data_IF_297378245439
#
_entry.id   IF_297378245439
#
_cell.length_a   1.000
_cell.length_b   1.000
_cell.length_c   1.000
_cell.angle_alpha   90.00
_cell.angle_beta   90.00
_cell.angle_gamma   90.00
#
_symmetry.space_group_name_H-M   'P 1'
#
loop_
_entity.id
_entity.type
_entity.pdbx_description
1 polymer ?
#
# COMPACT_ATOMS: atom_id res chain seq x y z
N UNK A 1 24.33 45.45 -49.61
CA UNK A 1 24.71 46.33 -48.88
C UNK A 1 23.74 46.45 -47.39
N UNK A 2 23.78 45.55 -46.51
CA UNK A 2 24.35 45.55 -45.02
C UNK A 2 23.36 46.47 -43.98
N UNK A 3 23.02 45.85 -42.97
CA UNK A 3 23.36 45.00 -41.80
C UNK A 3 23.28 45.78 -40.77
N UNK A 4 22.72 44.04 -39.56
CA UNK A 4 23.77 44.36 -38.28
C UNK A 4 22.01 43.55 -37.47
N UNK A 5 22.02 41.98 -37.16
CA UNK A 5 22.70 41.51 -36.25
C UNK A 5 22.49 42.22 -34.88
N UNK A 6 21.83 41.07 -33.98
CA UNK A 6 22.47 41.14 -32.68
C UNK A 6 21.15 39.92 -31.85
N UNK A 7 22.34 39.16 -31.49
CA UNK A 7 22.18 37.42 -30.93
C UNK A 7 21.55 37.21 -29.86
N UNK A 8 20.60 36.25 -29.72
CA UNK A 8 20.29 35.68 -28.77
C UNK A 8 20.51 34.51 -28.35
N UNK A 9 21.01 34.88 -27.42
CA UNK A 9 21.68 33.67 -26.24
C UNK A 9 21.04 32.14 -26.29
N UNK A 10 21.53 31.29 -26.56
CA UNK A 10 21.41 29.87 -26.32
C UNK A 10 22.00 28.91 -25.27
N UNK A 11 21.10 29.33 -23.64
CA UNK A 11 21.60 28.10 -22.65
C UNK A 11 21.28 26.52 -23.24
N UNK A 12 22.60 25.82 -22.17
CA UNK A 12 22.08 24.40 -23.47
C UNK A 12 20.82 23.62 -22.36
N UNK A 13 20.16 22.96 -22.74
CA UNK A 13 18.71 22.01 -22.37
C UNK A 13 19.71 21.20 -21.86
N UNK A 14 19.90 20.72 -20.59
CA UNK A 14 20.23 19.34 -19.60
C UNK A 14 18.63 18.46 -19.81
N UNK A 15 18.83 17.38 -20.82
CA UNK A 15 17.95 16.30 -21.13
C UNK A 15 18.56 15.29 -20.37
N UNK A 16 18.23 14.79 -19.10
CA UNK A 16 18.51 13.46 -18.69
C UNK A 16 17.67 12.84 -18.64
N UNK A 17 18.51 11.66 -19.85
CA UNK A 17 17.71 10.11 -19.80
C UNK A 17 18.82 9.27 -19.43
N UNK A 18 17.33 8.30 -18.47
CA UNK A 18 17.63 7.43 -17.44
C UNK A 18 17.49 6.10 -18.47
N UNK A 19 18.60 5.26 -18.99
CA UNK A 19 18.35 4.48 -19.72
C UNK A 19 18.83 3.08 -18.97
N UNK A 20 18.72 2.39 -18.14
CA UNK A 20 18.92 1.28 -17.44
C UNK A 20 18.76 -0.01 -18.42
N UNK A 21 19.66 -0.62 -18.96
CA UNK A 21 19.86 -2.33 -19.13
C UNK A 21 21.07 -2.75 -18.59
N UNK A 22 21.34 -3.89 -18.41
CA UNK A 22 22.05 -4.29 -17.58
C UNK A 22 23.56 -5.28 -18.30
N UNK A 23 24.85 -5.18 -17.85
CA UNK A 23 25.66 -6.26 -18.12
C UNK A 23 26.64 -6.53 -16.79
N UNK A 24 25.90 -8.31 -16.72
CA UNK A 24 27.39 -8.89 -15.89
C UNK A 24 28.46 -8.83 -17.04
N UNK A 25 29.70 -8.83 -15.92
CA UNK A 25 31.17 -8.89 -16.08
C UNK A 25 32.22 -9.27 -14.96
N UNK A 26 31.86 -10.41 -14.81
CA UNK A 26 33.15 -11.33 -13.76
C UNK A 26 34.52 -10.72 -14.25
N UNK A 27 35.41 -10.45 -13.08
CA UNK A 27 36.63 -10.08 -13.35
C UNK A 27 37.24 -10.74 -12.08
N UNK A 28 38.42 -11.55 -11.98
CA UNK A 28 39.00 -12.62 -10.89
C UNK A 28 39.92 -11.43 -9.87
N UNK A 29 39.46 -11.23 -8.55
CA UNK A 29 40.52 -10.33 -7.58
C UNK A 29 41.24 -11.81 -6.75
N UNK A 30 42.53 -11.76 -6.67
CA UNK A 30 42.89 -12.35 -5.24
C UNK A 30 43.04 -11.78 -4.44
N UNK A 31 42.63 -13.09 -3.29
CA UNK A 31 42.51 -12.78 -1.59
C UNK A 31 43.65 -11.62 -0.52
N UNK A 32 43.38 -11.11 -0.39
CA UNK A 32 44.00 -9.82 0.57
C UNK A 32 43.70 -10.32 1.97
N UNK A 33 44.62 -10.73 2.30
CA UNK A 33 44.57 -11.10 3.98
C UNK A 33 44.17 -9.78 4.30
N UNK A 34 43.45 -10.32 5.38
CA UNK A 34 42.40 -9.89 6.53
C UNK A 34 43.67 -9.53 7.74
N UNK A 35 44.25 -8.81 8.18
CA UNK A 35 44.77 -8.78 9.27
C UNK A 35 43.81 -7.91 10.20
N UNK A 36 43.72 -8.72 11.27
CA UNK A 36 42.63 -8.53 12.67
C UNK A 36 43.33 -6.89 13.29
N UNK A 37 42.41 -6.05 12.91
CA UNK A 37 42.42 -5.12 13.95
C UNK A 37 41.28 -4.74 14.79
N UNK A 38 40.97 -5.91 15.92
CA UNK A 38 39.82 -5.38 16.68
C UNK A 38 40.11 -4.29 17.37
N UNK A 39 39.33 -3.28 18.28
CA UNK A 39 38.88 -2.54 19.61
C UNK A 39 39.40 -1.08 19.07
N UNK A 40 38.62 -0.29 18.51
CA UNK A 40 38.37 0.83 19.15
C UNK A 40 36.94 1.91 18.40
N UNK A 41 36.08 0.93 18.02
CA UNK A 41 34.68 1.71 16.92
C UNK A 41 33.47 2.14 17.92
N UNK A 42 32.98 1.67 18.91
CA UNK A 42 31.76 1.79 20.15
C UNK A 42 32.33 3.12 20.73
N UNK A 43 33.55 3.73 21.00
CA UNK A 43 33.86 4.81 21.93
C UNK A 43 33.89 5.82 20.81
N UNK A 44 34.22 5.85 19.50
CA UNK A 44 34.54 6.83 18.79
C UNK A 44 32.87 7.34 18.09
N UNK A 45 32.03 6.60 17.63
CA UNK A 45 30.72 7.33 17.78
C UNK A 45 29.87 7.40 18.62
N UNK A 46 30.25 6.77 19.97
CA UNK A 46 29.48 8.41 21.11
C UNK A 46 30.47 9.54 21.42
N UNK A 47 31.68 8.99 21.27
CA UNK A 47 32.56 10.49 21.34
C UNK A 47 31.81 11.38 20.20
N UNK A 48 31.79 11.54 19.23
CA UNK A 48 30.92 12.11 18.17
C UNK A 48 29.87 12.85 18.40
N UNK A 49 29.16 11.99 18.97
CA UNK A 49 27.23 12.32 19.09
C UNK A 49 27.58 13.51 20.21
N UNK A 50 28.39 13.52 21.01
CA UNK A 50 28.61 14.21 22.24
C UNK A 50 29.27 15.75 21.86
N UNK A 51 29.61 15.99 20.61
CA UNK A 51 30.28 17.38 19.72
C UNK A 51 29.03 17.91 18.91
N UNK A 52 27.80 17.37 18.66
CA UNK A 52 27.10 17.41 17.77
C UNK A 52 25.89 18.90 18.54
N UNK A 53 25.93 20.05 18.13
CA UNK A 53 25.64 21.74 18.65
C UNK A 53 23.86 21.15 18.44
N UNK A 54 23.00 20.06 18.00
CA UNK A 54 21.98 20.19 17.05
C UNK A 54 21.12 18.95 18.32
N UNK A 55 19.76 19.45 19.04
CA UNK A 55 19.61 18.69 19.90
C UNK A 55 18.44 17.94 19.53
N UNK A 56 18.34 16.68 19.85
CA UNK A 56 17.06 15.75 19.71
C UNK A 56 15.69 16.35 19.30
N UNK A 57 15.02 17.29 20.33
CA UNK A 57 14.45 18.18 19.92
C UNK A 57 14.36 19.21 18.55
N UNK A 58 15.32 19.36 18.64
CA UNK A 58 15.56 20.73 17.11
C UNK A 58 15.27 19.46 15.61
N UNK A 59 15.93 18.20 15.74
CA UNK A 59 15.24 17.37 14.61
C UNK A 59 13.81 16.94 14.69
N UNK A 60 13.24 16.72 16.02
CA UNK A 60 12.29 16.23 16.07
C UNK A 60 11.22 17.38 15.19
N UNK A 61 11.14 18.64 15.87
CA UNK A 61 11.01 19.98 15.76
C UNK A 61 10.87 19.91 13.82
N UNK A 62 11.84 19.77 12.99
CA UNK A 62 12.18 19.93 11.64
C UNK A 62 11.26 18.60 10.97
N UNK A 63 11.47 17.53 11.79
CA UNK A 63 10.70 16.11 10.84
C UNK A 63 8.86 16.67 10.75
N UNK A 64 8.62 17.26 12.15
CA UNK A 64 7.08 17.75 12.40
C UNK A 64 7.04 19.12 11.26
N UNK A 65 7.99 19.99 10.96
CA UNK A 65 8.03 20.62 9.91
C UNK A 65 7.68 20.12 8.60
N UNK A 66 8.24 18.85 8.23
CA UNK A 66 8.22 18.45 7.20
C UNK A 66 6.79 17.73 6.57
N UNK A 67 6.45 17.15 7.75
CA UNK A 67 4.82 16.27 8.16
C UNK A 67 4.28 17.50 7.94
N UNK A 68 4.27 18.97 8.24
CA UNK A 68 3.11 19.63 7.99
C UNK A 68 3.50 20.07 6.48
N UNK A 69 4.42 19.96 6.04
CA UNK A 69 4.36 20.47 4.45
C UNK A 69 3.86 19.13 3.49
N UNK A 70 3.84 18.12 3.98
CA UNK A 70 3.35 16.95 3.33
C UNK A 70 1.82 16.75 3.65
N UNK A 71 1.47 16.62 4.77
CA UNK A 71 -0.09 17.10 4.97
C UNK A 71 -1.09 18.12 3.79
N UNK A 72 0.07 19.79 3.52
CA UNK A 72 -0.33 20.16 2.38
C UNK A 72 -0.54 19.90 1.21
N UNK A 73 0.63 19.19 0.71
CA UNK A 73 0.67 18.72 -0.44
C UNK A 73 -0.39 17.20 -0.40
N UNK A 74 -0.87 17.06 0.24
CA UNK A 74 -1.85 15.75 -0.35
C UNK A 74 -3.08 17.06 -0.33
N UNK A 75 -3.37 17.96 0.48
CA UNK A 75 -4.35 18.70 0.41
C UNK A 75 -4.61 19.35 -0.95
N UNK A 76 -3.62 20.16 -1.22
CA UNK A 76 -3.08 20.43 -2.54
C UNK A 76 -3.42 19.63 -3.84
N UNK A 77 -2.94 18.21 -3.46
CA UNK A 77 -2.89 17.74 -4.61
C UNK A 77 -4.47 16.97 -4.74
N UNK A 78 -5.48 16.88 -3.82
CA UNK A 78 -7.32 16.32 -3.54
C UNK A 78 -7.75 17.15 -4.50
N UNK A 79 -7.38 18.85 -4.08
CA UNK A 79 -8.15 19.71 -4.48
C UNK A 79 -7.91 20.03 -6.26
N UNK A 80 -6.62 19.54 -6.17
CA UNK A 80 -6.23 19.50 -8.17
C UNK A 80 -6.71 18.45 -8.55
N UNK A 81 -7.21 17.30 -8.53
CA UNK A 81 -7.32 16.06 -8.83
C UNK A 81 -8.57 15.79 -8.93
N UNK A 82 -9.70 16.33 -7.82
CA UNK A 82 -11.07 16.11 -7.73
C UNK A 82 -11.44 15.95 -9.55
N UNK A 83 -11.90 16.97 -9.96
CA UNK A 83 -12.32 17.44 -11.25
C UNK A 83 -11.31 15.96 -12.22
N UNK A 84 -10.45 15.64 -12.45
CA UNK A 84 -9.81 15.14 -12.86
C UNK A 84 -10.53 13.40 -12.54
N UNK A 85 -10.45 12.72 -11.28
CA UNK A 85 -10.93 11.80 -11.17
C UNK A 85 -12.69 11.68 -11.49
N UNK A 86 -13.36 12.75 -11.13
CA UNK A 86 -14.37 13.04 -11.88
C UNK A 86 -14.80 12.61 -13.06
N UNK A 87 -14.02 13.22 -13.88
CA UNK A 87 -13.89 12.58 -15.41
C UNK A 87 -13.68 11.18 -15.80
N UNK A 88 -12.82 10.66 -14.87
CA UNK A 88 -12.49 9.58 -14.64
C UNK A 88 -13.30 8.60 -14.44
N UNK A 89 -13.94 8.68 -13.64
CA UNK A 89 -15.05 7.87 -13.46
C UNK A 89 -16.25 7.90 -14.65
N UNK A 90 -16.60 8.87 -15.05
CA UNK A 90 -17.45 8.84 -16.08
C UNK A 90 -17.17 8.09 -17.17
N UNK A 91 -15.86 8.14 -17.50
CA UNK A 91 -14.58 6.95 -18.44
C UNK A 91 -14.82 5.90 -18.34
N UNK A 92 -14.54 5.50 -16.90
CA UNK A 92 -14.60 4.18 -16.63
C UNK A 92 -15.90 3.36 -16.36
N UNK A 93 -17.05 4.28 -16.40
CA UNK A 93 -18.11 3.37 -15.72
C UNK A 93 -18.49 2.58 -17.41
N UNK A 94 -18.15 2.78 -18.47
CA UNK A 94 -18.17 2.63 -20.07
C UNK A 94 -17.46 1.47 -20.49
N UNK A 95 -16.60 0.87 -19.40
CA UNK A 95 -15.70 -0.31 -19.45
C UNK A 95 -16.35 -1.57 -18.48
N UNK A 96 -16.79 -2.64 -19.06
CA UNK A 96 -17.18 -3.48 -18.48
C UNK A 96 -15.85 -4.25 -17.66
N UNK A 97 -16.25 -4.31 -16.24
CA UNK A 97 -15.10 -5.42 -15.26
C UNK A 97 -13.76 -4.83 -15.30
N UNK A 98 -14.21 -3.52 -15.43
CA UNK A 98 -12.71 -2.85 -15.53
C UNK A 98 -11.74 -2.80 -13.95
N UNK A 99 -12.87 -2.69 -12.95
CA UNK A 99 -12.39 -2.89 -11.57
C UNK A 99 -11.82 -4.32 -11.21
N UNK A 100 -12.75 -5.13 -11.66
CA UNK A 100 -12.40 -6.64 -11.23
C UNK A 100 -10.87 -6.85 -12.00
N UNK A 101 -10.76 -6.47 -13.47
CA UNK A 101 -9.43 -6.58 -14.06
C UNK A 101 -8.16 -5.76 -13.54
N UNK A 102 -8.47 -4.57 -12.73
CA UNK A 102 -7.50 -3.91 -12.43
C UNK A 102 -7.18 -4.43 -10.72
N UNK A 103 -7.86 -5.02 -10.25
CA UNK A 103 -7.98 -6.39 -9.15
C UNK A 103 -6.92 -7.38 -9.55
N UNK A 104 -7.10 -8.06 -10.60
CA UNK A 104 -6.21 -9.45 -11.05
C UNK A 104 -4.54 -8.81 -11.06
N UNK A 105 -4.67 -7.46 -11.07
CA UNK A 105 -2.98 -6.58 -11.58
C UNK A 105 -2.77 -5.99 -9.92
N UNK A 106 -3.49 -6.39 -8.87
CA UNK A 106 -3.26 -5.26 -7.70
C UNK A 106 -1.95 -5.75 -7.25
N UNK A 107 -1.17 -4.39 -6.98
CA UNK A 107 0.00 -4.33 -5.86
C UNK A 107 0.16 -5.21 -4.60
N UNK A 108 0.88 -6.11 -4.84
CA UNK A 108 1.60 -7.51 -3.80
C UNK A 108 0.65 -7.30 -2.32
N UNK A 109 0.81 -6.20 -1.84
CA UNK A 109 0.09 -5.31 -0.76
C UNK A 109 -1.34 -5.46 -0.63
N UNK A 110 -1.97 -6.02 -1.84
CA UNK A 110 -3.63 -5.97 -1.58
C UNK A 110 -3.65 -7.21 -2.05
N UNK A 111 -2.52 -7.89 -3.27
CA UNK A 111 -3.21 -8.91 -4.16
C UNK A 111 -3.04 -10.32 -3.10
N UNK A 112 -1.85 -10.22 -1.78
CA UNK A 112 -2.39 -11.51 -0.60
C UNK A 112 -3.37 -11.83 -0.28
N UNK A 113 -4.11 -11.08 0.19
CA UNK A 113 -5.46 -11.11 1.19
C UNK A 113 -6.83 -11.44 0.00
N UNK A 114 -6.50 -11.03 -1.38
CA UNK A 114 -8.03 -11.80 -2.10
C UNK A 114 -8.03 -13.17 -2.42
N UNK A 115 -8.51 -14.04 -1.84
CA UNK A 115 -9.11 -15.42 -1.90
C UNK A 115 -9.45 -15.67 -3.30
N UNK A 116 -9.57 -16.55 -3.92
CA UNK A 116 -10.08 -17.17 -5.31
C UNK A 116 -11.75 -17.15 -5.01
N UNK A 117 -12.64 -17.03 -3.61
CA UNK A 117 -13.68 -17.08 -3.56
C UNK A 117 -13.98 -15.17 -4.05
N UNK A 118 -13.25 -14.37 -3.54
CA UNK A 118 -13.14 -13.05 -3.14
C UNK A 118 -13.22 -12.66 -5.09
N UNK A 119 -11.76 -13.09 -5.27
CA UNK A 119 -11.73 -12.75 -6.51
C UNK A 119 -13.43 -13.30 -7.57
N UNK A 120 -13.82 -14.52 -7.51
CA UNK A 120 -15.13 -14.63 -7.99
C UNK A 120 -16.12 -13.39 -8.01
N UNK A 121 -16.38 -13.37 -6.42
CA UNK A 121 -17.29 -12.20 -6.31
C UNK A 121 -16.96 -10.70 -6.71
N UNK A 122 -15.81 -10.14 -6.79
CA UNK A 122 -15.55 -9.26 -7.16
C UNK A 122 -15.45 -9.47 -8.92
N UNK A 123 -15.24 -10.24 -9.20
CA UNK A 123 -15.40 -10.08 -10.96
C UNK A 123 -16.93 -10.51 -11.27
N UNK A 124 -17.55 -10.85 -10.26
CA UNK A 124 -18.75 -10.83 -10.74
C UNK A 124 -19.96 -9.47 -10.79
N UNK A 125 -19.53 -8.76 -10.15
CA UNK A 125 -20.45 -7.85 -9.13
C UNK A 125 -19.71 -6.64 -8.83
N UNK A 126 -18.77 -6.65 -8.96
CA UNK A 126 -17.73 -4.96 -8.46
C UNK A 126 -17.88 -4.35 -9.48
N UNK A 127 -18.82 -3.22 -9.62
CA UNK A 127 -19.03 -1.66 -10.62
C UNK A 127 -17.83 -0.75 -10.52
N UNK A 128 -17.15 -0.72 -9.16
CA UNK A 128 -16.79 0.61 -9.14
C UNK A 128 -16.16 0.63 -7.65
N UNK A 129 -14.75 0.89 -7.74
CA UNK A 129 -14.12 1.39 -6.03
C UNK A 129 -14.33 3.08 -5.92
N UNK A 130 -13.69 3.81 -5.44
CA UNK A 130 -14.07 5.37 -5.06
C UNK A 130 -12.84 5.42 -3.93
N UNK A 131 -12.06 6.27 -4.36
CA UNK A 131 -11.95 6.80 -2.34
C UNK A 131 -11.68 8.32 -2.24
N UNK A 132 -12.16 8.88 -1.78
CA UNK A 132 -12.48 10.25 -1.06
C UNK A 132 -11.16 10.57 0.48
N UNK A 133 -11.44 12.11 0.30
CA UNK A 133 -10.60 12.57 1.68
C UNK A 133 -12.21 12.88 2.31
N UNK A 134 -12.89 12.26 2.88
CA UNK A 134 -13.94 13.28 3.53
C UNK A 134 -14.00 14.33 4.26
N UNK A 135 -12.94 13.91 5.07
CA UNK A 135 -13.09 14.99 6.33
C UNK A 135 -12.26 16.69 5.42
N UNK A 136 -11.81 16.58 4.14
CA UNK A 136 -11.67 17.77 3.68
C UNK A 136 -13.06 18.06 2.73
N UNK A 137 -13.69 17.25 2.26
CA UNK A 137 -14.85 17.52 2.02
C UNK A 137 -15.79 17.91 2.91
N UNK A 138 -16.10 18.15 3.89
CA UNK A 138 -16.97 18.17 5.44
C UNK A 138 -16.30 19.72 5.74
N UNK A 139 -15.06 19.87 5.62
CA UNK A 139 -14.29 21.20 5.89
C UNK A 139 -12.89 21.29 5.57
N UNK A 140 -12.66 22.05 4.23
CA UNK A 140 -11.52 22.10 3.47
C UNK A 140 -10.55 22.71 4.44
N UNK A 141 -10.79 23.33 5.70
CA UNK A 141 -9.72 23.74 5.69
C UNK A 141 -9.19 23.06 7.59
N UNK A 142 -10.09 22.03 7.89
CA UNK A 142 -9.75 21.58 9.04
C UNK A 142 -9.99 19.84 8.98
N UNK A 143 -10.48 19.27 8.22
CA UNK A 143 -10.46 18.12 7.71
C UNK A 143 -8.64 17.86 7.66
N UNK A 144 -8.31 16.76 8.08
CA UNK A 144 -7.21 15.77 7.95
C UNK A 144 -7.25 15.06 6.79
N UNK A 145 -5.97 15.60 5.93
CA UNK A 145 -6.48 15.03 4.88
C UNK A 145 -5.45 13.49 4.14
N UNK A 146 -5.27 13.46 5.61
CA UNK A 146 -5.38 11.63 5.67
C UNK A 146 -5.84 10.74 5.80
N UNK A 147 -6.77 11.07 6.09
CA UNK A 147 -8.20 10.28 6.67
C UNK A 147 -8.46 10.11 5.22
N UNK A 148 -9.20 8.91 4.73
CA UNK A 148 -9.79 8.41 4.00
C UNK A 148 -10.75 7.53 3.91
N UNK A 149 -11.96 7.48 2.98
CA UNK A 149 -13.29 6.37 2.53
C UNK A 149 -12.54 5.54 1.19
N UNK A 150 -12.96 4.88 1.46
CA UNK A 150 -12.67 3.62 0.36
C UNK A 150 -14.06 2.68 0.30
N UNK A 151 -14.73 3.00 -1.16
CA UNK A 151 -16.50 2.95 -1.31
C UNK A 151 -16.24 1.98 -2.40
N UNK A 152 -16.68 0.40 -2.16
CA UNK A 152 -17.23 -0.25 -3.08
C UNK A 152 -18.27 0.23 -3.40
N UNK A 153 -18.63 0.00 -4.67
CA UNK A 153 -20.25 -0.49 -5.65
C UNK A 153 -20.10 -1.92 -6.45
N UNK A 154 -21.22 -2.55 -5.70
CA UNK A 154 -21.89 -3.36 -6.39
C UNK A 154 -23.05 -3.94 -7.25
N UNK A 155 -22.81 -4.74 -7.86
CA UNK A 155 -24.74 -4.93 -8.88
C UNK A 155 -24.90 -6.56 -7.39
N UNK A 156 -26.04 -6.42 -7.92
CA UNK A 156 -27.19 -7.64 -7.53
C UNK A 156 -26.51 -8.78 -7.65
N UNK A 157 -26.26 -9.36 -6.24
CA UNK A 157 -25.57 -10.51 -6.40
C UNK A 157 -25.83 -11.54 -5.46
N UNK A 158 -25.06 -13.19 -5.63
CA UNK A 158 -25.52 -13.60 -4.33
C UNK A 158 -25.33 -13.73 -3.06
N UNK A 159 -24.49 -12.90 -2.63
CA UNK A 159 -23.31 -13.12 -1.17
C UNK A 159 -24.12 -12.14 -0.15
N UNK A 160 -24.42 -11.06 -0.28
CA UNK A 160 -25.19 -10.32 0.07
C UNK A 160 -26.22 -8.96 -0.62
N UNK A 161 -26.53 -8.14 0.56
CA UNK A 161 -27.65 -7.51 -0.12
C UNK A 161 -27.29 -6.28 0.33
N UNK A 162 -25.91 -5.50 -0.01
CA UNK A 162 -25.27 -4.24 0.26
C UNK A 162 -25.14 -4.21 -1.32
N UNK A 163 -25.53 -2.49 -2.05
CA UNK A 163 -25.01 -2.03 -3.14
C UNK A 163 -24.02 -1.61 -2.71
N UNK A 164 -23.42 -0.77 -1.40
CA UNK A 164 -22.70 -0.34 -1.47
C UNK A 164 -21.99 -0.61 -0.09
N UNK A 165 -20.41 -0.97 -0.21
CA UNK A 165 -19.92 -0.95 1.18
C UNK A 165 -18.84 -0.16 1.33
N UNK A 166 -19.18 0.63 2.28
CA UNK A 166 -17.87 2.37 2.12
C UNK A 166 -17.43 1.73 3.79
N UNK A 167 -16.01 1.83 3.74
CA UNK A 167 -14.86 2.05 4.56
C UNK A 167 -13.99 2.63 5.35
N UNK A 168 -14.31 3.74 6.34
CA UNK A 168 -13.43 5.25 6.58
C UNK A 168 -12.39 5.14 7.70
N UNK A 169 -11.39 5.41 7.11
CA UNK A 169 -9.84 5.60 7.84
C UNK A 169 -9.72 7.09 8.20
N UNK A 170 -9.46 7.18 9.52
CA UNK A 170 -9.92 8.79 10.12
C UNK A 170 -8.17 8.63 10.42
N UNK A 171 -7.05 9.49 10.51
CA UNK A 171 -6.15 10.04 10.82
C UNK A 171 -6.43 10.28 12.03
N UNK A 172 -5.58 9.68 13.13
CA UNK A 172 -5.53 9.95 14.52
C UNK A 172 -4.22 9.90 15.40
N UNK A 173 -4.16 10.84 16.13
CA UNK A 173 -3.30 10.48 17.29
C UNK A 173 -3.47 10.46 18.87
N UNK A 174 -2.95 9.78 19.75
CA UNK A 174 -2.99 9.31 21.31
C UNK A 174 -1.45 10.55 21.59
N UNK A 175 -2.10 10.32 23.21
CA UNK A 175 -1.29 11.04 24.08
C UNK A 175 -0.18 9.84 24.15
N UNK A 176 -0.27 9.10 23.97
CA UNK A 176 1.23 7.98 24.22
C UNK A 176 1.66 7.71 22.95
N UNK A 177 1.48 8.62 22.02
CA UNK A 177 2.39 8.40 20.70
C UNK A 177 1.75 8.08 19.68
N UNK A 178 1.25 7.08 19.79
CA UNK A 178 -0.01 6.70 18.87
C UNK A 178 0.17 7.19 17.67
N UNK A 179 0.54 7.83 16.47
CA UNK A 179 -0.03 8.49 14.90
C UNK A 179 -0.40 7.37 13.80
N UNK A 180 -1.69 7.23 13.83
CA UNK A 180 -1.88 6.32 12.37
C UNK A 180 -3.50 6.59 12.12
N UNK A 181 -4.03 5.96 10.84
CA UNK A 181 -5.37 5.48 10.68
C UNK A 181 -6.14 4.32 11.92
N UNK A 182 -7.26 4.48 12.03
CA UNK A 182 -8.39 4.03 12.87
C UNK A 182 -9.12 4.27 12.18
N UNK A 183 -10.25 2.86 12.11
CA UNK A 183 -11.07 2.55 11.62
C UNK A 183 -12.47 2.21 12.57
N UNK A 184 -14.10 1.92 11.62
CA UNK A 184 -14.73 1.04 12.05
C UNK A 184 -15.17 -0.19 11.61
N UNK A 185 -15.73 -1.17 11.91
CA UNK A 185 -16.25 -2.15 11.45
C UNK A 185 -17.46 -1.61 10.88
N UNK A 186 -17.66 -2.26 9.89
CA UNK A 186 -18.32 -2.29 8.45
C UNK A 186 -19.23 -3.37 8.39
N UNK A 187 -20.57 -3.39 8.27
CA UNK A 187 -21.44 -4.50 9.01
C UNK A 187 -21.84 -5.02 7.15
N UNK A 188 -21.76 -6.58 6.70
CA UNK A 188 -21.74 -6.78 5.20
C UNK A 188 -23.31 -7.93 5.72
N UNK A 189 -24.23 -7.47 5.37
CA UNK A 189 -25.49 -8.25 5.09
C UNK A 189 -25.62 -9.51 4.16
N UNK A 190 -24.51 -10.12 4.86
CA UNK A 190 -24.55 -11.45 4.12
C UNK A 190 -25.76 -12.40 3.86
N UNK A 191 -26.13 -12.76 2.71
CA UNK A 191 -27.15 -13.64 2.20
C UNK A 191 -27.21 -15.33 2.98
N UNK A 192 -28.40 -16.16 3.31
CA UNK A 192 -27.63 -17.39 3.81
C UNK A 192 -26.91 -18.23 3.61
N UNK A 193 -25.87 -18.47 4.75
CA UNK A 193 -24.60 -19.31 4.00
C UNK A 193 -23.96 -19.09 3.13
N UNK A 194 -23.93 -17.76 2.66
CA UNK A 194 -22.61 -17.09 1.49
C UNK A 194 -21.93 -15.80 2.44
N UNK A 195 -21.67 -16.02 3.68
CA UNK A 195 -21.13 -15.32 4.38
C UNK A 195 -19.42 -15.68 3.99
N UNK A 196 -18.27 -14.78 3.30
CA UNK A 196 -16.85 -15.13 3.10
C UNK A 196 -16.51 -15.57 4.50
N UNK A 197 -16.93 -14.51 5.16
CA UNK A 197 -16.43 -14.22 6.94
C UNK A 197 -16.56 -14.72 7.59
N UNK A 198 -17.09 -16.12 7.23
CA UNK A 198 -17.69 -17.29 8.75
C UNK A 198 -18.06 -16.84 9.61
N UNK A 199 -19.03 -15.64 9.57
CA UNK A 199 -19.54 -15.09 10.72
C UNK A 199 -18.11 -14.34 11.99
N UNK A 200 -17.36 -14.02 11.20
CA UNK A 200 -15.64 -13.41 12.08
C UNK A 200 -16.53 -11.74 12.55
N UNK A 201 -16.89 -11.37 10.87
CA UNK A 201 -17.18 -9.57 10.94
C UNK A 201 -18.36 -9.25 12.12
N UNK A 202 -19.49 -10.23 11.84
CA UNK A 202 -20.48 -10.28 12.64
C UNK A 202 -19.91 -10.24 14.23
N UNK A 203 -18.59 -11.31 14.92
CA UNK A 203 -17.85 -10.95 16.07
C UNK A 203 -17.61 -9.50 16.75
N UNK A 204 -16.49 -9.07 15.12
CA UNK A 204 -16.07 -8.07 15.80
C UNK A 204 -16.59 -6.79 16.08
N UNK A 205 -17.86 -6.47 15.03
CA UNK A 205 -19.00 -5.45 15.09
C UNK A 205 -19.77 -5.72 16.48
N UNK A 206 -19.70 -7.06 16.80
CA UNK A 206 -20.42 -6.88 18.59
C UNK A 206 -19.27 -7.10 19.48
N UNK A 207 -17.97 -7.31 19.47
CA UNK A 207 -17.36 -6.72 20.53
C UNK A 207 -17.10 -5.11 20.39
N UNK A 208 -16.85 -4.62 19.22
CA UNK A 208 -17.02 -3.15 18.98
C UNK A 208 -17.87 -2.21 19.36
N UNK A 209 -19.36 -2.95 19.61
CA UNK A 209 -20.42 -2.32 20.35
C UNK A 209 -20.64 -2.32 21.86
N UNK A 210 -19.88 -3.34 22.60
CA UNK A 210 -20.01 -3.86 23.61
C UNK A 210 -18.62 -2.83 23.98
N UNK A 211 -17.63 -2.41 23.57
CA UNK A 211 -16.24 -1.31 23.97
C UNK A 211 -17.17 -0.10 23.31
N UNK A 212 -18.05 0.31 22.79
CA UNK A 212 -18.14 1.88 23.23
C UNK A 212 -19.14 1.74 23.70
N UNK A 213 -20.18 0.94 24.53
CA UNK A 213 -21.11 0.94 25.22
C UNK A 213 -20.16 0.58 26.46
N UNK A 214 -19.42 0.40 27.03
CA UNK A 214 -18.54 0.67 28.21
C UNK A 214 -17.12 0.73 28.08
N UNK A 215 -17.25 2.03 27.55
CA UNK A 215 -15.48 2.90 27.14
C UNK A 215 -14.41 2.23 28.23
N UNK A 216 -13.55 1.83 27.86
CA UNK A 216 -11.95 1.65 29.21
C UNK A 216 -12.47 2.88 30.25
N UNK A 217 -12.54 2.79 31.19
CA UNK A 217 -12.12 3.76 32.55
C UNK A 217 -10.75 3.77 32.64
N UNK A 218 -9.67 4.19 32.21
CA UNK A 218 -8.69 4.45 32.60
C UNK A 218 -8.15 4.31 33.91
N UNK A 219 -7.54 2.72 33.83
CA UNK A 219 -6.98 2.16 35.03
C UNK A 219 -5.42 2.66 35.23
N UNK A 220 -5.01 2.97 35.92
CA UNK A 220 -3.39 3.27 36.10
C UNK A 220 -2.63 2.57 36.33
N UNK A 221 -3.02 0.92 36.14
CA UNK A 221 -2.15 0.29 36.18
C UNK A 221 -2.05 -0.44 35.18
N UNK A 222 -1.27 0.06 34.29
CA UNK A 222 -0.70 -1.11 32.89
C UNK A 222 -0.36 -2.74 32.79
N UNK A 223 -0.34 -2.79 34.83
CA UNK A 223 0.16 -4.68 34.76
C UNK A 223 -1.31 -5.45 34.89
N UNK A 224 -2.79 -4.90 34.79
CA UNK A 224 -3.40 -5.56 35.12
C UNK A 224 -3.77 -6.84 34.19
N UNK A 225 -4.22 -7.47 34.34
CA UNK A 225 -4.62 -8.36 32.63
C UNK A 225 -6.24 -8.61 33.12
N UNK A 226 -6.49 -7.87 31.95
CA UNK A 226 -8.26 -7.60 31.95
C UNK A 226 -8.75 -8.96 31.53
N UNK A 227 -9.71 -9.91 31.92
CA UNK A 227 -10.31 -10.44 31.81
C UNK A 227 -11.01 -10.35 30.27
N UNK A 228 -10.89 -11.16 28.88
CA UNK A 228 -11.53 -10.83 28.19
C UNK A 228 -13.16 -11.04 28.73
N UNK A 229 -13.91 -10.05 27.76
CA UNK A 229 -15.67 -10.30 27.95
C UNK A 229 -16.05 -11.48 26.96
N UNK A 230 -16.94 -12.47 27.60
CA UNK A 230 -17.55 -13.11 26.61
C UNK A 230 -17.49 -12.88 24.85
N UNK A 231 -17.89 -11.57 24.50
CA UNK A 231 -17.67 -11.99 23.09
C UNK A 231 -15.82 -11.38 22.68
N UNK A 232 -15.31 -10.82 23.12
CA UNK A 232 -13.94 -10.80 23.53
C UNK A 232 -13.52 -12.75 22.94
N UNK A 233 -14.17 -13.21 24.02
CA UNK A 233 -13.39 -14.41 24.19
C UNK A 233 -13.95 -15.53 22.82
N UNK A 234 -14.93 -15.26 22.86
CA UNK A 234 -16.22 -16.06 21.20
C UNK A 234 -15.08 -15.69 19.82
N UNK A 235 -14.48 -14.30 19.40
CA UNK A 235 -13.90 -13.82 18.39
C UNK A 235 -12.64 -14.66 18.82
N UNK A 236 -11.45 -14.63 19.81
CA UNK A 236 -10.48 -14.79 19.99
C UNK A 236 -10.16 -16.62 19.59
N UNK A 237 -11.53 -17.08 20.47
CA UNK A 237 -11.81 -18.77 19.36
C UNK A 237 -12.23 -18.68 17.94
N UNK A 238 -12.81 -18.04 17.91
CA UNK A 238 -13.28 -18.05 16.02
C UNK A 238 -11.92 -17.49 15.39
N UNK A 239 -10.62 -16.58 15.40
CA UNK A 239 -9.67 -16.38 15.39
C UNK A 239 -8.88 -17.91 14.78
N UNK A 240 -8.85 -18.14 16.28
CA UNK A 240 -7.87 -19.14 16.55
C UNK A 240 -8.02 -20.65 15.43
N UNK A 241 -9.40 -20.92 15.63
CA UNK A 241 -9.72 -21.73 14.75
C UNK A 241 -10.02 -21.66 13.05
N UNK A 242 -9.67 -20.41 12.40
CA UNK A 242 -10.09 -20.04 10.94
C UNK A 242 -8.19 -20.18 10.77
N UNK A 243 -7.40 -19.21 11.63
CA UNK A 243 -6.08 -19.65 11.09
C UNK A 243 -5.65 -18.23 10.23
N UNK A 244 -4.70 -17.77 10.66
CA UNK A 244 -4.00 -16.51 10.03
C UNK A 244 -3.92 -16.04 8.43
N UNK A 245 -3.90 -17.68 7.96
CA UNK A 245 -3.71 -18.13 5.98
C UNK A 245 -5.09 -18.13 5.48
N UNK A 246 -5.93 -17.66 5.76
CA UNK A 246 -7.29 -17.96 5.65
C UNK A 246 -8.22 -16.90 5.51
N UNK A 247 -8.29 -16.12 5.71
CA UNK A 247 -9.34 -14.84 6.02
C UNK A 247 -10.11 -14.58 4.28
N UNK A 248 -11.27 -14.21 4.14
CA UNK A 248 -11.28 -13.55 3.16
C UNK A 248 -11.27 -12.03 3.12
N UNK A 249 -10.81 -11.45 2.16
CA UNK A 249 -10.46 -9.87 1.49
C UNK A 249 -11.61 -9.32 2.63
N UNK A 250 -13.18 -10.02 2.77
CA UNK A 250 -14.25 -8.88 3.54
C UNK A 250 -14.36 -8.90 5.26
N UNK A 251 -12.91 -9.76 5.52
CA UNK A 251 -12.62 -9.19 6.67
C UNK A 251 -12.00 -7.70 7.03
N UNK A 252 -11.10 -7.58 5.72
CA UNK A 252 -10.61 -5.96 6.36
C UNK A 252 -11.71 -5.29 6.25
N UNK A 253 -12.98 -5.19 6.06
CA UNK A 253 -14.00 -4.07 6.88
C UNK A 253 -14.37 -4.55 8.14
N UNK A 254 -13.77 -5.55 8.74
CA UNK A 254 -13.76 -5.65 10.35
C UNK A 254 -12.82 -4.55 10.89
N UNK A 255 -11.41 -4.78 9.91
CA UNK A 255 -10.18 -3.94 10.58
C UNK A 255 -10.92 -2.69 11.38
N UNK A 256 -10.09 -2.33 12.54
CA UNK A 256 -10.01 -1.01 13.50
C UNK A 256 -9.24 -0.63 13.53
N UNK A 257 -7.56 -1.28 13.70
CA UNK A 257 -6.91 -0.62 14.37
C UNK A 257 -6.55 0.04 15.98
N UNK A 258 -5.69 0.95 16.27
CA UNK A 258 -5.91 1.18 17.24
C UNK A 258 -6.81 1.88 18.02
N UNK A 259 -7.75 2.24 19.11
CA UNK A 259 -8.74 2.70 19.71
C UNK A 259 -8.32 3.91 20.01
N UNK A 260 -8.58 4.80 18.94
CA UNK A 260 -8.41 6.23 19.49
C UNK A 260 -9.66 7.13 19.13
N UNK A 261 -10.16 8.01 19.95
CA UNK A 261 -11.45 8.69 19.56
C UNK A 261 -10.75 9.68 19.00
N UNK A 262 -12.08 10.46 18.38
CA UNK A 262 -11.65 11.68 17.96
C UNK A 262 -11.75 12.60 19.15
N UNK A 263 -12.15 12.90 20.04
CA UNK A 263 -11.70 13.61 20.85
C UNK A 263 -10.89 13.92 21.69
N UNK A 264 -9.84 12.28 21.91
CA UNK A 264 -8.83 11.99 22.47
C UNK A 264 -7.27 12.95 21.47
N UNK A 265 -7.75 12.54 20.19
CA UNK A 265 -6.68 12.95 19.14
C UNK A 265 -7.16 14.61 19.06
N UNK A 266 -7.86 14.73 19.36
CA UNK A 266 -7.90 16.52 19.08
C UNK A 266 -7.65 16.87 20.24
N UNK A 267 -7.51 16.72 21.53
CA UNK A 267 -7.00 17.14 22.54
C UNK A 267 -5.03 16.87 22.13
N UNK A 268 -4.79 15.60 22.27
CA UNK A 268 -3.34 15.52 21.58
C UNK A 268 -2.91 16.15 20.85
N UNK A 269 -3.24 16.50 19.49
CA UNK A 269 -3.00 17.09 18.37
C UNK A 269 -2.71 18.87 18.55
N UNK A 270 -3.57 18.88 19.89
CA UNK A 270 -4.01 20.58 20.31
C UNK A 270 -3.00 20.65 21.43
N UNK A 271 -2.35 19.88 22.45
CA UNK A 271 -1.56 19.83 22.93
C UNK A 271 -0.22 19.57 22.62
N UNK A 272 0.21 19.14 21.84
CA UNK A 272 1.37 18.86 20.91
C UNK A 272 1.77 20.37 19.83
N UNK A 273 1.06 20.89 19.34
CA UNK A 273 0.62 22.07 18.83
C UNK A 273 0.88 23.41 19.62
N UNK A 274 0.37 23.20 20.90
CA UNK A 274 0.92 24.23 21.66
C UNK A 274 2.10 23.85 22.40
N UNK A 275 2.70 22.91 22.78
CA UNK A 275 4.08 22.44 23.35
C UNK A 275 5.29 23.24 21.82
N UNK A 276 4.35 22.97 20.76
CA UNK A 276 5.36 23.27 19.88
C UNK A 276 5.29 24.72 19.65
N UNK A 277 4.55 25.45 19.93
CA UNK A 277 4.40 26.66 19.46
C UNK A 277 5.48 27.60 20.77
N UNK A 278 5.45 26.88 22.01
CA UNK A 278 5.59 27.04 22.99
C UNK A 278 7.59 27.17 23.04
N UNK A 279 8.25 26.01 22.33
CA UNK A 279 9.27 25.44 21.94
C UNK A 279 10.08 26.68 21.06
N UNK A 280 9.25 27.11 19.50
CA UNK A 280 9.61 27.98 19.13
C UNK A 280 9.48 29.23 19.60
N UNK A 281 9.12 29.71 20.60
CA UNK A 281 9.03 30.95 21.14
C UNK A 281 10.27 31.35 22.31
N UNK A 282 10.80 29.91 22.67
CA UNK A 282 12.11 29.66 23.45
C UNK A 282 11.40 29.52 25.01
N UNK A 283 9.84 29.35 24.79
CA UNK A 283 9.05 29.15 26.12
C UNK A 283 9.71 27.89 27.05
N UNK A 284 9.30 27.72 28.32
CA UNK A 284 10.22 25.96 29.20
C UNK A 284 8.42 25.69 28.85
N UNK A 285 8.86 24.37 28.22
CA UNK A 285 7.75 22.85 27.85
C UNK A 285 7.91 21.95 29.05
N UNK A 286 6.54 21.58 29.90
CA UNK A 286 7.07 20.57 30.47
C UNK A 286 7.62 19.35 29.75
N UNK A 287 8.74 19.25 30.53
CA UNK A 287 9.31 17.79 30.15
C UNK A 287 8.01 16.40 30.49
N UNK A 288 7.57 15.91 29.47
CA UNK A 288 6.71 14.58 29.97
C UNK A 288 8.23 13.82 30.78
N UNK A 289 7.70 13.16 31.86
CA UNK A 289 8.46 12.61 32.13
C UNK A 289 8.81 10.92 31.54
N UNK A 290 10.00 11.00 30.59
CA UNK A 290 10.40 10.13 30.12
C UNK A 290 10.54 8.62 30.02
N UNK A 291 9.78 8.45 31.43
CA UNK A 291 9.55 6.72 32.28
C UNK A 291 9.75 5.79 31.27
N UNK A 292 9.48 6.19 30.26
CA UNK A 292 9.18 4.93 29.27
C UNK A 292 9.60 4.65 27.89
N UNK A 293 11.05 5.89 27.90
CA UNK A 293 12.34 5.32 26.71
C UNK A 293 13.50 4.33 27.79
N UNK A 294 12.97 3.78 28.55
CA UNK A 294 13.78 2.33 28.57
C UNK A 294 14.19 1.67 27.52
N UNK A 295 14.58 1.71 26.61
CA UNK A 295 14.86 0.82 25.44
C UNK A 295 15.37 -0.20 26.08
N UNK A 296 14.54 -1.21 26.59
CA UNK A 296 14.20 -2.25 27.23
C UNK A 296 14.38 -3.14 25.53
N UNK A 297 15.93 -3.92 25.76
CA UNK A 297 16.40 -4.84 25.22
C UNK A 297 15.74 -5.92 25.51
N UNK A 298 14.13 -6.00 25.16
CA UNK A 298 13.05 -6.83 25.26
C UNK A 298 13.80 -8.49 24.22
N UNK A 299 14.07 -8.95 24.74
CA UNK A 299 14.64 -10.55 24.64
C UNK A 299 13.43 -11.11 25.44
N UNK A 300 12.03 -10.45 25.63
CA UNK A 300 10.99 -10.58 26.47
C UNK A 300 9.98 -11.71 25.41
N UNK A 301 10.53 -12.43 25.26
CA UNK A 301 9.51 -13.64 24.37
C UNK A 301 8.27 -13.84 25.01
N UNK A 302 7.72 -13.06 26.36
CA UNK A 302 6.60 -13.35 27.05
C UNK A 302 5.58 -12.22 27.01
N UNK A 303 5.54 -11.75 25.67
CA UNK A 303 4.24 -10.25 24.83
C UNK A 303 3.84 -10.68 24.18
N UNK A 304 3.76 -12.41 24.12
CA UNK A 304 2.91 -13.08 22.93
C UNK A 304 1.22 -13.38 23.42
N UNK A 305 0.50 -12.59 24.00
CA UNK A 305 -0.55 -12.26 24.87
C UNK A 305 -1.41 -10.86 24.87
N UNK A 306 -0.80 -10.10 24.30
CA UNK A 306 -1.63 -8.92 24.23
C UNK A 306 -3.11 -9.58 23.64
N UNK A 307 -4.39 -9.90 23.90
CA UNK A 307 -5.29 -10.93 23.30
C UNK A 307 -5.37 -10.16 21.63
N UNK A 308 -4.54 -10.49 20.45
CA UNK A 308 -4.97 -9.94 19.29
C UNK A 308 -5.99 -10.38 18.47
N UNK A 309 -7.76 -9.68 18.93
CA UNK A 309 -8.44 -9.32 17.99
C UNK A 309 -8.93 -8.56 17.22
N UNK A 310 -7.44 -8.73 15.98
CA UNK A 310 -7.83 -8.39 14.82
C UNK A 310 -7.43 -9.90 13.54
N UNK A 311 -8.84 -9.46 13.14
CA UNK A 311 -8.85 -10.34 11.83
C UNK A 311 -8.80 -10.02 11.26
N UNK A 312 -8.03 -9.25 10.63
CA UNK A 312 -7.28 -8.53 9.43
C UNK A 312 -5.89 -7.80 9.27
N UNK A 313 -5.03 -8.02 10.11
CA UNK A 313 -4.10 -7.53 10.77
C UNK A 313 -3.40 -6.40 9.18
N UNK A 314 -2.66 -5.52 9.78
CA UNK A 314 -2.14 -4.94 8.68
C UNK A 314 -3.46 -3.83 7.54
N UNK A 315 -4.43 -3.99 8.52
CA UNK A 315 -5.83 -3.48 7.33
C UNK A 315 -5.34 -1.60 7.21
N UNK A 316 -4.86 -0.96 7.49
CA UNK A 316 -4.48 0.11 7.08
C UNK A 316 -3.37 0.18 6.14
N UNK A 317 -2.82 -0.86 6.24
CA UNK A 317 -1.69 -1.14 5.52
C UNK A 317 -2.70 -1.40 3.43
N UNK A 318 -3.32 -2.42 3.97
CA UNK A 318 -4.03 -2.34 2.61
C UNK A 318 -4.88 -1.51 2.39
N UNK A 319 -5.54 -0.28 3.02
CA UNK A 319 -6.02 1.16 2.88
C UNK A 319 -5.36 1.87 2.10
N UNK A 320 -4.07 2.02 2.84
CA UNK A 320 -2.83 3.39 2.26
C UNK A 320 -2.56 2.61 0.77
N UNK A 321 -2.30 1.19 0.58
CA UNK A 321 -2.22 0.68 -0.79
C UNK A 321 -3.65 0.87 -1.92
N UNK A 322 -4.19 0.71 -0.81
CA UNK A 322 -5.98 1.00 -2.30
C UNK A 322 -5.89 2.58 -2.49
N UNK A 323 -5.35 3.43 -1.55
CA UNK A 323 -5.51 4.89 -1.66
C UNK A 323 -4.77 5.79 -2.23
N UNK A 324 -3.32 5.70 -2.05
CA UNK A 324 -2.22 5.76 -2.55
C UNK A 324 -1.61 5.24 -3.89
N UNK A 325 -1.62 4.17 -4.28
CA UNK A 325 -1.04 3.26 -5.48
C UNK A 325 -2.32 2.71 -6.43
N UNK A 326 -3.00 1.63 -5.65
CA UNK A 326 -4.40 0.93 -6.71
C UNK A 326 -5.19 2.19 -7.48
N UNK A 327 -6.09 2.95 -6.19
CA UNK A 327 -6.71 3.63 -6.59
C UNK A 327 -6.07 4.97 -8.05
N UNK A 328 -5.14 5.63 -7.79
CA UNK A 328 -4.38 6.69 -8.51
C UNK A 328 -3.83 5.89 -9.81
N UNK A 329 -3.27 4.56 -9.28
CA UNK A 329 -3.07 4.07 -10.79
C UNK A 329 -4.35 3.07 -11.66
N UNK A 330 -4.94 3.05 -11.18
CA UNK A 330 -6.18 2.18 -11.53
C UNK A 330 -5.96 2.12 -13.18
N UNK A 331 -5.95 3.40 -14.17
CA UNK A 331 -5.65 2.60 -15.38
C UNK A 331 -4.22 1.92 -15.69
N UNK A 332 -3.19 2.20 -15.24
CA UNK A 332 -1.95 1.43 -15.64
C UNK A 332 -2.47 0.13 -15.16
N UNK A 333 -2.88 -0.06 -14.34
CA UNK A 333 -3.05 -1.71 -13.93
C UNK A 333 -4.16 -2.67 -15.12
N UNK A 334 -4.74 -1.59 -15.00
CA UNK A 334 -6.28 -2.25 -16.45
C UNK A 334 -5.11 -2.57 -17.65
N UNK A 335 -4.35 -1.61 -17.91
CA UNK A 335 -3.59 -1.42 -19.38
C UNK A 335 -2.52 -2.97 -18.95
N UNK A 336 -2.10 -3.22 -18.08
CA UNK A 336 -1.06 -4.59 -17.44
C UNK A 336 -1.95 -5.64 -17.55
N UNK A 337 -3.55 -5.65 -17.28
CA UNK A 337 -4.46 -7.15 -17.07
C UNK A 337 -4.67 -7.39 -18.89
N UNK A 338 -4.93 -6.27 -19.34
CA UNK A 338 -4.78 -6.06 -21.15
C UNK A 338 -3.39 -7.16 -21.62
N UNK A 339 -2.32 -6.30 -21.33
CA UNK A 339 -1.14 -6.62 -22.15
C UNK A 339 -0.95 -8.45 -21.55
N UNK A 340 -1.47 -8.70 -20.79
CA UNK A 340 -1.33 -10.29 -20.25
C UNK A 340 -1.99 -10.90 -21.15
N UNK A 341 -2.99 -10.45 -21.36
CA UNK A 341 -4.63 -11.73 -21.79
C UNK A 341 -4.06 -11.51 -22.86
N UNK A 342 -3.85 -10.23 -23.99
CA UNK A 342 -3.20 -10.77 -25.49
C UNK A 342 -2.08 -11.22 -25.69
N UNK A 343 -1.21 -11.37 -24.76
CA UNK A 343 0.00 -12.11 -24.79
C UNK A 343 -0.42 -13.30 -24.54
N UNK A 344 -1.17 -13.81 -23.52
CA UNK A 344 -1.43 -15.29 -24.01
C UNK A 344 -2.59 -15.76 -25.29
N UNK A 345 -2.95 -14.97 -26.07
CA UNK A 345 -3.65 -15.14 -27.38
C UNK A 345 -2.79 -15.57 -28.35
N UNK A 346 -1.59 -14.43 -28.40
CA UNK A 346 -0.57 -14.58 -29.19
C UNK A 346 0.38 -15.94 -29.52
N UNK A 347 0.99 -16.39 -27.36
CA UNK A 347 1.21 -17.64 -27.54
C UNK A 347 1.03 -19.12 -27.98
N UNK A 348 -0.60 -18.73 -27.74
CA UNK A 348 -1.25 -20.08 -28.40
C UNK A 348 -1.77 -19.99 -29.76
N UNK A 349 -1.51 -18.65 -30.21
CA UNK A 349 -1.66 -18.94 -32.14
C UNK A 349 -0.24 -19.23 -32.37
N UNK A 350 0.82 -19.75 -32.45
CA UNK A 350 2.37 -19.90 -32.84
C UNK A 350 2.90 -21.30 -32.55
N UNK A 351 1.70 -22.66 -31.89
CA UNK A 351 1.87 -23.66 -31.07
C UNK A 351 1.71 -24.19 -32.00
N UNK A 352 0.20 -24.02 -33.21
CA UNK A 352 -0.35 -25.21 -33.48
C UNK A 352 -0.27 -25.05 -35.62
N UNK A 353 1.66 -24.85 -35.56
CA UNK A 353 1.35 -24.43 -37.54
C UNK A 353 3.02 -25.74 -37.20
N UNK A 354 2.68 -26.68 -36.56
CA UNK A 354 4.07 -27.43 -37.25
C UNK A 354 3.64 -28.75 -37.05
N UNK A 355 3.13 -29.53 -37.68
CA UNK A 355 2.46 -30.82 -38.22
C UNK A 355 1.68 -30.97 -39.46
N UNK A 356 2.82 -31.23 -40.82
CA UNK A 356 1.98 -31.99 -41.66
C UNK A 356 2.96 -32.32 -42.21
N UNK A 357 3.51 -33.37 -42.34
CA UNK A 357 3.44 -34.48 -43.09
C UNK A 357 4.81 -34.77 -43.98
N UNK A 358 5.84 -35.71 -43.40
CA UNK A 358 7.00 -36.41 -44.08
C UNK A 358 6.92 -37.76 -43.96
N UNK A 359 6.10 -38.65 -45.22
CA UNK A 359 5.54 -40.11 -45.67
C UNK A 359 5.55 -40.00 -46.83
N UNK A 360 5.69 -41.36 -47.51
CA UNK A 360 6.88 -41.91 -48.12
C UNK A 360 6.87 -42.31 -49.70
N UNK A 361 8.49 -42.56 -50.15
CA UNK A 361 8.70 -43.72 -51.17
C UNK A 361 8.99 -43.20 -52.47
N UNK A 362 10.18 -43.50 -52.85
CA UNK A 362 10.53 -44.48 -54.03
C UNK A 362 11.45 -43.69 -55.05
N UNK A 363 12.44 -43.95 -55.16
CA UNK A 363 13.27 -44.78 -56.45
C UNK A 363 12.79 -44.14 -57.74
N UNK A 364 13.35 -43.35 -58.85
CA UNK A 364 15.25 -44.01 -59.79
C UNK A 364 15.78 -43.05 -60.19
N UNK A 365 17.56 -43.30 -60.64
CA UNK A 365 18.22 -42.39 -60.99
C UNK A 365 17.78 -42.90 -62.77
N UNK A 366 18.06 -42.12 -64.09
CA UNK A 366 19.81 -41.13 -63.83
C UNK A 366 19.52 -40.31 -65.03
N UNK A 367 20.85 -39.70 -65.02
CA UNK A 367 22.28 -38.88 -65.49
C UNK A 367 21.86 -38.24 -66.67
N UNK A 368 21.95 -36.77 -67.08
CA UNK A 368 23.25 -36.50 -68.39
C UNK A 368 23.82 -35.78 -68.44
N UNK A 369 25.04 -35.68 -68.37
CA UNK A 369 25.91 -34.23 -68.41
C UNK A 369 25.44 -33.52 -69.75
N UNK A 370 25.69 -32.21 -70.01
CA UNK A 370 26.33 -31.17 -70.72
C UNK A 370 27.14 -29.93 -70.64
N UNK A 371 28.41 -30.19 -70.86
CA UNK A 371 29.24 -28.92 -71.09
C UNK A 371 28.71 -27.69 -72.02
N UNK A 372 29.84 -26.97 -71.19
CA UNK A 372 30.28 -25.75 -71.83
C UNK A 372 29.54 -24.42 -71.33
N UNK A 373 30.42 -23.14 -71.16
CA UNK A 373 31.52 -23.07 -71.22
C UNK A 373 31.65 -21.34 -70.72
N UNK A 374 33.18 -20.73 -70.53
CA UNK A 374 33.94 -19.72 -70.16
C UNK A 374 32.64 -18.26 -70.47
N UNK A 375 32.93 -17.46 -69.63
CA UNK A 375 34.49 -17.17 -68.87
C UNK A 375 33.74 -14.98 -68.94
N UNK A 376 34.16 -14.54 -67.23
CA UNK A 376 34.83 -13.69 -67.32
C UNK A 376 35.09 -11.97 -67.60
N UNK A 377 34.29 -10.91 -67.32
CA UNK A 377 34.76 -9.86 -67.49
C UNK A 377 34.35 -8.71 -66.60
N UNK A 378 36.72 -8.71 -66.19
CA UNK A 378 36.55 -7.98 -65.08
C UNK A 378 36.86 -6.21 -65.47
N UNK A 379 36.86 -5.60 -64.07
CA UNK A 379 37.63 -4.39 -64.34
C UNK A 379 36.49 -2.98 -63.83
N UNK A 380 36.83 -2.50 -62.66
CA UNK A 380 38.07 -2.10 -62.02
C UNK A 380 37.83 -1.50 -60.41
#
# INVERSE_FOLDING_TARGET
MAGSSQARDRGPLIRLFIHSKPHQQFVNAKPCTISQEEGSEPSKMASTLEETMVSYEELSDLEQEFDDVETEIIRQQYTLSKPLYAKRVELLSKIPNFWALVLEQAPMDIDEYIQPSDSALLLLSLKSISVSRFELDEDEKKGDPRSVAIRFEFAENEHFEDSVLEKKFWWRQSKDGFQGLVSEPVEIRWKKGKDLTDGLLGLVKAVYDEQLAKPKQETKDKKAKVDLTEKQKALKEKIDKTGMGGVSFFAWFGYIGEYVSAEESRIATAEDKEERRKRKAGEEVAKKDDEDEEMEDADDDDDEDEDDLDIFPMGDAVAMAIADDLWPGALKYFIQAQEQDGMSELDFETDDDDEEDEEEDNADRPQKKHKGGCAHGCKH
#
